data_IF_642166823323
#
_entry.id   IF_642166823323
#
_cell.length_a   1.000
_cell.length_b   1.000
_cell.length_c   1.000
_cell.angle_alpha   90.00
_cell.angle_beta   90.00
_cell.angle_gamma   90.00
#
_symmetry.space_group_name_H-M   'P 1'
#
loop_
_entity.id
_entity.type
_entity.pdbx_description
1 polymer ?
#
# COMPACT_ATOMS: atom_id res chain seq x y z
N UNK A 1 28.27 -0.88 2.46
CA UNK A 1 27.24 -0.48 2.06
C UNK A 1 26.40 -1.46 1.25
N UNK A 2 25.39 -2.32 1.34
CA UNK A 2 24.43 -3.04 1.07
C UNK A 2 24.65 -2.27 -0.70
N UNK A 3 25.08 -3.17 -1.38
CA UNK A 3 24.11 -2.44 -2.88
C UNK A 3 23.17 -2.48 -3.08
N UNK A 4 22.28 -3.49 -2.49
CA UNK A 4 20.60 -4.02 -2.82
C UNK A 4 19.67 -2.47 -2.05
N UNK A 5 20.38 -2.02 -0.91
CA UNK A 5 19.64 -1.21 0.13
C UNK A 5 19.28 -0.03 -0.78
N UNK A 6 20.86 0.63 -1.03
CA UNK A 6 21.02 1.48 -2.51
C UNK A 6 19.99 1.41 -3.34
N UNK A 7 19.81 0.58 -3.83
CA UNK A 7 19.22 0.05 -5.08
C UNK A 7 17.64 0.24 -4.80
N UNK A 8 17.32 -0.35 -3.47
CA UNK A 8 15.76 -0.18 -3.48
C UNK A 8 15.56 1.46 -3.15
N UNK A 9 16.41 2.39 -2.40
CA UNK A 9 16.12 2.94 -2.41
C UNK A 9 16.05 4.24 -3.46
N UNK A 10 17.00 3.93 -4.51
CA UNK A 10 17.17 4.63 -5.98
C UNK A 10 15.44 4.57 -6.85
N UNK A 11 15.14 2.97 -6.36
CA UNK A 11 13.79 2.76 -7.19
C UNK A 11 12.38 3.42 -6.20
N UNK A 12 12.55 3.19 -4.90
CA UNK A 12 11.15 3.47 -4.34
C UNK A 12 11.75 5.69 -4.38
N UNK A 13 12.47 6.09 -5.03
CA UNK A 13 12.44 7.26 -4.73
C UNK A 13 12.16 7.57 -6.38
N UNK A 14 12.53 7.20 -7.40
CA UNK A 14 12.19 7.58 -8.92
C UNK A 14 10.76 7.47 -8.60
N UNK A 15 9.99 6.27 -8.06
CA UNK A 15 8.48 6.12 -8.00
C UNK A 15 7.81 7.31 -7.36
N UNK A 16 8.74 7.54 -6.24
CA UNK A 16 7.90 9.19 -5.27
C UNK A 16 8.47 10.33 -6.15
N UNK A 17 9.09 10.39 -7.25
CA UNK A 17 9.37 11.30 -8.09
C UNK A 17 7.93 11.47 -9.37
N UNK A 18 7.76 9.79 -9.94
CA UNK A 18 6.97 9.68 -10.55
C UNK A 18 5.46 10.33 -10.22
N UNK A 19 5.17 9.82 -9.07
CA UNK A 19 3.90 10.37 -7.88
C UNK A 19 3.52 11.51 -7.81
N UNK A 20 4.78 12.19 -8.27
CA UNK A 20 4.66 13.90 -7.60
C UNK A 20 4.21 14.71 -9.46
N UNK A 21 5.20 14.15 -10.40
CA UNK A 21 4.79 14.92 -11.53
C UNK A 21 3.60 14.20 -12.29
N UNK A 22 3.46 13.20 -12.64
CA UNK A 22 2.66 11.71 -13.63
C UNK A 22 1.76 11.07 -12.50
N UNK A 23 0.81 11.26 -11.58
CA UNK A 23 0.17 10.73 -10.58
C UNK A 23 -0.78 10.07 -11.19
N UNK A 24 -1.45 10.06 -12.29
CA UNK A 24 -2.42 9.41 -13.00
C UNK A 24 -1.96 8.09 -13.67
N UNK A 25 -0.60 8.60 -14.54
CA UNK A 25 -0.14 7.38 -15.13
C UNK A 25 0.51 6.70 -13.80
N UNK A 26 0.99 6.85 -13.05
CA UNK A 26 1.96 6.31 -12.27
C UNK A 26 0.54 4.85 -11.51
N UNK A 27 -0.32 5.85 -10.81
CA UNK A 27 -2.07 5.04 -11.13
C UNK A 27 -1.47 3.38 -12.06
N UNK A 28 -2.18 3.94 -13.00
CA UNK A 28 -1.93 2.67 -13.95
C UNK A 28 -0.86 1.64 -13.97
N UNK A 29 0.31 2.51 -13.97
CA UNK A 29 1.55 1.51 -13.69
C UNK A 29 1.47 0.57 -12.59
N UNK A 30 1.48 0.90 -11.36
CA UNK A 30 1.05 0.19 -10.30
C UNK A 30 -0.22 -0.49 -10.44
N UNK A 31 -1.54 -0.04 -10.93
CA UNK A 31 -2.18 -1.58 -10.80
C UNK A 31 -1.66 -2.55 -11.50
N UNK A 32 -1.47 -2.05 -13.30
CA UNK A 32 -1.01 -3.34 -14.10
C UNK A 32 0.27 -4.09 -13.30
N UNK A 33 1.01 -3.60 -12.71
CA UNK A 33 2.25 -4.31 -11.97
C UNK A 33 1.51 -5.14 -10.96
N UNK A 34 0.53 -4.85 -10.31
CA UNK A 34 -0.09 -5.70 -9.20
C UNK A 34 -0.89 -6.66 -10.07
N UNK A 35 -1.57 -6.01 -11.04
CA UNK A 35 -2.30 -7.38 -12.07
C UNK A 35 -1.49 -8.43 -12.53
N UNK A 36 -0.47 -7.73 -12.98
CA UNK A 36 0.77 -8.77 -13.29
C UNK A 36 1.02 -9.66 -12.03
N UNK A 37 1.88 -9.29 -11.25
CA UNK A 37 2.21 -10.27 -9.97
C UNK A 37 0.94 -10.94 -9.49
N UNK A 38 -0.41 -10.86 -9.91
CA UNK A 38 -1.53 -11.33 -9.67
C UNK A 38 -1.71 -12.85 -9.95
N UNK A 39 -1.74 -12.11 -11.42
CA UNK A 39 -1.52 -13.39 -12.43
C UNK A 39 -0.58 -14.41 -12.61
N UNK A 40 0.84 -14.28 -12.35
CA UNK A 40 1.70 -14.41 -11.74
C UNK A 40 1.48 -15.83 -10.60
N UNK A 41 0.97 -15.33 -9.48
CA UNK A 41 0.94 -15.58 -8.25
C UNK A 41 0.12 -16.86 -8.65
N UNK A 42 -1.47 -16.35 -9.31
CA UNK A 42 -2.01 -18.01 -9.54
C UNK A 42 -1.41 -18.46 -10.29
N UNK A 43 -0.68 -18.12 -11.66
CA UNK A 43 0.25 -19.29 -12.09
C UNK A 43 0.72 -20.83 -11.66
N UNK A 44 1.84 -19.72 -10.33
CA UNK A 44 2.22 -20.46 -9.24
C UNK A 44 1.23 -21.23 -8.94
N UNK A 45 0.36 -21.05 -7.86
CA UNK A 45 -0.29 -21.70 -7.47
C UNK A 45 -0.78 -22.96 -8.43
N UNK A 46 -1.18 -22.74 -9.21
CA UNK A 46 -1.96 -23.82 -10.63
C UNK A 46 -0.72 -25.24 -10.47
N UNK A 47 1.12 -24.53 -10.60
CA UNK A 47 1.65 -25.76 -11.06
C UNK A 47 2.52 -26.06 -9.97
N UNK A 48 2.66 -25.52 -8.96
CA UNK A 48 3.28 -25.86 -7.53
C UNK A 48 2.44 -26.41 -6.82
N UNK A 49 1.84 -24.99 -6.02
CA UNK A 49 1.11 -25.19 -4.88
C UNK A 49 0.06 -26.53 -4.91
N UNK A 50 -0.62 -26.56 -6.09
CA UNK A 50 -1.49 -27.79 -6.52
C UNK A 50 -0.97 -29.07 -6.13
N UNK A 51 0.70 -29.37 -6.29
CA UNK A 51 1.22 -30.37 -6.45
C UNK A 51 1.42 -31.31 -4.95
N UNK A 52 1.72 -30.36 -3.86
CA UNK A 52 2.13 -30.21 -2.35
C UNK A 52 1.17 -30.98 -1.37
N UNK A 53 0.30 -31.32 -1.59
CA UNK A 53 -0.76 -32.50 -0.83
C UNK A 53 -1.80 -33.11 -1.83
N UNK A 54 -1.76 -34.38 -2.35
CA UNK A 54 -2.68 -34.80 -2.37
C UNK A 54 -3.83 -35.15 -2.32
N UNK A 55 -4.32 -34.40 -1.29
CA UNK A 55 -5.54 -34.13 -0.94
C UNK A 55 -6.78 -33.55 -1.79
N UNK A 56 -7.94 -34.51 -2.42
CA UNK A 56 -8.71 -33.72 -3.35
C UNK A 56 -9.57 -32.94 -3.07
N UNK A 57 -9.65 -32.39 -2.06
CA UNK A 57 -10.29 -31.28 -1.63
C UNK A 57 -9.09 -29.83 -1.58
N UNK A 58 -8.00 -30.24 -1.22
CA UNK A 58 -6.90 -29.25 -0.84
C UNK A 58 -6.78 -28.52 -2.82
N UNK A 59 -6.90 -30.18 -3.41
CA UNK A 59 -6.30 -29.55 -4.85
C UNK A 59 -6.99 -28.87 -5.56
N UNK A 60 -8.64 -28.77 -5.42
CA UNK A 60 -9.66 -28.22 -5.95
C UNK A 60 -9.84 -26.90 -5.70
N UNK A 61 -9.73 -26.74 -4.14
CA UNK A 61 -8.82 -25.19 -3.38
C UNK A 61 -8.13 -24.54 -4.29
N UNK A 62 -6.95 -25.18 -4.28
CA UNK A 62 -6.14 -23.85 -4.74
C UNK A 62 -6.18 -24.31 -6.31
N UNK A 63 -6.77 -25.02 -7.02
CA UNK A 63 -7.04 -24.52 -8.68
C UNK A 63 -7.88 -23.80 -8.85
N UNK A 64 -9.62 -23.47 -7.87
CA UNK A 64 -10.02 -22.29 -7.94
C UNK A 64 -9.44 -21.18 -7.14
N UNK A 65 -8.90 -21.19 -6.59
CA UNK A 65 -7.55 -19.86 -5.84
C UNK A 65 -6.74 -19.30 -7.36
N UNK A 66 -6.45 -20.13 -7.74
CA UNK A 66 -5.13 -19.81 -8.98
C UNK A 66 -6.12 -19.55 -10.16
N UNK A 67 -6.77 -19.85 -10.47
CA UNK A 67 -7.80 -19.40 -12.05
C UNK A 67 -8.87 -17.72 -11.42
N UNK A 68 -9.54 -17.81 -10.21
CA UNK A 68 -9.99 -16.90 -9.17
C UNK A 68 -8.81 -15.94 -9.65
N UNK A 69 -7.68 -16.00 -9.33
CA UNK A 69 -6.48 -14.79 -9.06
C UNK A 69 -5.89 -14.63 -10.49
N UNK A 70 -5.98 -15.32 -11.48
CA UNK A 70 -5.87 -15.05 -12.76
C UNK A 70 -6.66 -14.47 -13.37
N UNK A 71 -8.18 -14.42 -12.97
CA UNK A 71 -9.05 -13.64 -13.86
C UNK A 71 -9.33 -11.92 -13.28
N UNK A 72 -8.70 -12.79 -11.96
CA UNK A 72 -8.68 -11.27 -10.73
C UNK A 72 -7.75 -10.03 -11.32
N UNK A 73 -6.50 -10.91 -11.81
CA UNK A 73 -4.88 -10.12 -12.07
C UNK A 73 -5.22 -9.78 -13.80
N UNK A 74 -5.91 -10.39 -14.18
CA UNK A 74 -6.31 -9.53 -15.96
C UNK A 74 -7.56 -9.01 -15.90
N UNK A 75 -8.44 -9.14 -15.04
CA UNK A 75 -9.07 -7.46 -14.71
C UNK A 75 -8.57 -6.33 -14.04
N UNK A 76 -7.46 -6.59 -13.51
CA UNK A 76 -6.51 -5.78 -12.71
C UNK A 76 -5.80 -5.02 -13.59
N UNK A 77 -5.44 -5.97 -15.19
CA UNK A 77 -4.90 -5.23 -15.92
C UNK A 77 -5.34 -4.35 -16.88
N UNK A 78 -6.80 -5.02 -17.18
CA UNK A 78 -7.69 -4.49 -18.30
C UNK A 78 -8.52 -3.27 -18.00
N UNK A 79 -8.75 -3.15 -16.69
CA UNK A 79 -9.70 -2.15 -15.74
C UNK A 79 -9.04 -0.29 -15.69
N UNK A 80 -7.84 -0.27 -15.65
CA UNK A 80 -7.17 1.16 -15.52
C UNK A 80 -7.06 1.09 -17.42
N UNK A 81 -6.65 0.15 -18.14
CA UNK A 81 -6.32 0.74 -19.44
C UNK A 81 -8.00 1.25 -20.11
N UNK A 82 -8.87 0.61 -19.75
CA UNK A 82 -10.54 1.13 -20.47
C UNK A 82 -11.05 2.56 -19.51
N UNK A 83 -10.72 1.90 -18.33
CA UNK A 83 -11.44 3.10 -17.19
C UNK A 83 -10.69 3.86 -15.76
N UNK A 84 -9.25 4.39 -16.50
CA UNK A 84 -8.73 4.86 -15.92
C UNK A 84 -9.02 5.61 -14.80
N UNK A 85 -9.50 6.84 -15.58
CA UNK A 85 -10.37 8.08 -14.35
C UNK A 85 -11.49 7.56 -13.51
N UNK A 86 -12.48 6.47 -13.98
CA UNK A 86 -13.64 5.93 -13.64
C UNK A 86 -13.42 5.21 -12.36
N UNK A 87 -12.68 4.53 -12.48
CA UNK A 87 -12.73 3.67 -11.09
C UNK A 87 -12.76 4.20 -9.68
N UNK A 88 -11.32 5.59 -10.43
CA UNK A 88 -10.75 6.19 -8.90
C UNK A 88 -12.40 7.10 -8.40
N UNK A 89 -13.02 7.86 -9.39
CA UNK A 89 -13.82 8.34 -9.17
C UNK A 89 -15.15 7.83 -8.04
N UNK A 90 -14.93 6.53 -8.78
CA UNK A 90 -16.15 5.82 -7.92
C UNK A 90 -15.88 5.54 -6.32
N UNK A 91 -14.11 5.44 -6.43
CA UNK A 91 -13.89 4.92 -5.11
C UNK A 91 -14.05 6.04 -3.96
N UNK A 92 -14.08 7.51 -5.05
CA UNK A 92 -13.84 8.51 -3.78
C UNK A 92 -15.66 8.77 -3.29
N UNK A 93 -16.47 8.77 -4.15
CA UNK A 93 -17.82 8.57 -3.83
C UNK A 93 -18.12 7.47 -2.86
N UNK A 94 -17.81 6.32 -2.94
CA UNK A 94 -18.12 4.94 -1.97
C UNK A 94 -17.38 5.58 -1.06
N UNK A 95 -16.24 6.16 -0.13
CA UNK A 95 -15.88 6.65 0.98
C UNK A 95 -16.33 7.91 0.73
N UNK A 96 -17.18 8.67 0.75
CA UNK A 96 -17.89 9.94 0.81
C UNK A 96 -19.07 9.49 1.22
N UNK A 97 -19.36 8.41 0.84
CA UNK A 97 -20.87 7.97 1.33
C UNK A 97 -20.82 7.04 2.62
N UNK A 98 -19.10 6.36 2.72
CA UNK A 98 -19.14 5.72 3.97
C UNK A 98 -18.86 6.59 4.61
N UNK A 99 -18.30 7.99 4.84
CA UNK A 99 -18.21 8.92 5.97
C UNK A 99 -19.61 10.02 6.57
N UNK A 100 -20.44 9.35 5.60
CA UNK A 100 -22.07 10.17 5.71
C UNK A 100 -22.32 9.48 6.99
N UNK A 101 -22.17 7.88 6.41
CA UNK A 101 -23.06 6.92 7.16
C UNK A 101 -22.11 6.64 8.52
N UNK A 102 -21.25 6.78 8.55
CA UNK A 102 -19.90 7.11 9.79
C UNK A 102 -20.88 8.15 10.70
N UNK A 103 -21.23 9.65 9.92
CA UNK A 103 -21.81 10.57 10.49
C UNK A 103 -23.37 10.45 11.34
N UNK A 104 -23.87 10.12 10.70
CA UNK A 104 -25.22 9.34 11.25
C UNK A 104 -25.28 8.16 12.46
N UNK A 105 -24.11 7.43 12.63
CA UNK A 105 -23.93 6.32 13.58
C UNK A 105 -23.25 7.36 14.68
N UNK A 106 -22.26 7.82 14.58
CA UNK A 106 -21.51 9.01 15.48
C UNK A 106 -23.01 9.87 16.37
N UNK A 107 -23.61 10.58 15.33
CA UNK A 107 -24.92 10.97 15.96
C UNK A 107 -26.13 10.03 16.82
N UNK A 108 -26.30 8.68 15.61
CA UNK A 108 -26.80 8.09 16.46
C UNK A 108 -26.41 7.57 18.04
N UNK A 109 -25.14 7.41 18.23
CA UNK A 109 -24.34 7.19 19.62
C UNK A 109 -24.29 8.28 20.46
N UNK A 110 -24.19 9.77 19.65
CA UNK A 110 -24.26 11.04 20.76
C UNK A 110 -25.66 10.96 21.98
N UNK A 111 -26.75 10.20 21.37
CA UNK A 111 -28.12 9.91 21.65
C UNK A 111 -28.54 9.74 22.41
N UNK A 112 -27.70 8.23 22.62
CA UNK A 112 -27.42 7.43 23.71
C UNK A 112 -26.83 7.68 24.41
N UNK A 113 -25.44 8.44 23.99
CA UNK A 113 -24.97 8.07 25.06
C UNK A 113 -25.60 9.67 26.04
N UNK A 114 -26.09 10.68 25.92
CA UNK A 114 -26.58 11.48 26.38
C UNK A 114 -27.45 11.38 27.47
N UNK A 115 -28.10 9.97 26.73
CA UNK A 115 -29.34 9.48 27.83
C UNK A 115 -28.88 9.11 28.90
N UNK A 116 -27.55 8.39 28.95
CA UNK A 116 -26.59 7.43 29.95
C UNK A 116 -25.90 8.96 30.35
N UNK A 117 -26.25 9.74 30.44
CA UNK A 117 -24.88 10.73 30.83
C UNK A 117 -23.45 10.91 30.57
N UNK A 118 -23.17 10.47 29.93
CA UNK A 118 -21.93 10.47 29.59
C UNK A 118 -21.20 10.89 28.41
N UNK A 119 -19.52 11.74 28.78
CA UNK A 119 -19.58 12.87 28.01
C UNK A 119 -19.43 12.56 26.27
N UNK A 120 -19.38 13.05 25.85
CA UNK A 120 -19.75 13.17 24.31
C UNK A 120 -19.30 14.15 23.41
N UNK A 121 -17.84 14.72 23.98
CA UNK A 121 -17.24 15.22 23.37
C UNK A 121 -16.59 14.87 21.98
N UNK A 122 -15.65 13.61 22.37
CA UNK A 122 -15.00 13.34 20.88
C UNK A 122 -16.19 13.05 20.07
N UNK A 123 -17.20 12.10 19.84
CA UNK A 123 -18.07 12.06 18.59
C UNK A 123 -18.74 13.11 18.22
N UNK A 124 -18.77 14.09 19.03
CA UNK A 124 -19.36 15.08 18.62
C UNK A 124 -18.03 16.01 17.28
N UNK A 125 -16.87 16.10 17.68
CA UNK A 125 -16.14 16.15 16.36
C UNK A 125 -15.98 15.07 15.90
N UNK A 126 -16.12 14.24 15.86
CA UNK A 126 -15.81 13.23 14.62
C UNK A 126 -17.23 13.59 13.86
N UNK A 127 -18.46 13.41 13.94
CA UNK A 127 -19.39 13.87 13.39
C UNK A 127 -18.88 15.26 12.48
N UNK A 128 -18.80 16.08 13.26
CA UNK A 128 -18.28 17.11 12.00
C UNK A 128 -16.96 17.04 10.85
N UNK A 129 -16.31 16.53 11.55
CA UNK A 129 -14.95 15.80 10.53
C UNK A 129 -15.76 14.72 9.41
N UNK A 130 -16.26 14.23 9.94
CA UNK A 130 -16.76 12.96 8.65
C UNK A 130 -17.59 13.88 7.58
N UNK A 131 -18.81 14.45 8.23
CA UNK A 131 -19.66 15.66 6.90
C UNK A 131 -18.59 16.43 6.86
N UNK A 132 -17.79 17.10 7.01
CA UNK A 132 -16.57 17.85 6.56
C UNK A 132 -15.65 17.52 5.44
N UNK A 133 -15.31 16.45 5.89
CA UNK A 133 -14.51 15.78 4.73
C UNK A 133 -15.36 14.81 3.42
N UNK A 134 -16.43 14.38 3.88
CA UNK A 134 -17.63 14.14 2.80
C UNK A 134 -18.05 15.17 2.15
N UNK A 135 -18.56 15.90 2.42
CA UNK A 135 -18.89 17.05 1.35
C UNK A 135 -17.20 17.93 0.51
N UNK A 136 -16.24 17.87 0.93
CA UNK A 136 -14.91 18.16 0.27
C UNK A 136 -15.10 16.87 -0.54
N UNK A 137 -14.79 15.59 -0.42
CA UNK A 137 -14.89 14.52 -1.62
C UNK A 137 -15.60 14.81 -2.48
N UNK A 138 -17.10 14.73 -2.19
CA UNK A 138 -18.13 15.26 -3.08
C UNK A 138 -17.86 16.47 -4.39
N UNK A 139 -17.47 17.40 -3.74
CA UNK A 139 -16.88 18.53 -4.52
C UNK A 139 -15.90 18.61 -5.33
N UNK A 140 -15.00 17.70 -5.03
CA UNK A 140 -13.53 17.69 -5.85
C UNK A 140 -13.06 16.58 -5.78
N UNK A 141 -14.00 15.19 -6.46
CA UNK A 141 -12.87 14.30 -6.41
C UNK A 141 -11.73 13.68 -7.00
N UNK A 142 -11.83 14.16 -8.08
CA UNK A 142 -10.45 14.06 -9.43
C UNK A 142 -9.29 15.04 -8.48
N UNK A 143 -9.38 15.95 -7.79
CA UNK A 143 -8.39 16.82 -7.75
C UNK A 143 -8.09 16.49 -6.29
N UNK A 144 -9.03 15.97 -5.49
CA UNK A 144 -8.31 15.50 -4.19
C UNK A 144 -7.55 14.02 -4.10
N UNK A 145 -8.12 13.20 -5.08
CA UNK A 145 -6.94 11.98 -4.97
C UNK A 145 -5.48 12.52 -5.67
N UNK A 146 -5.35 13.09 -7.06
CA UNK A 146 -4.09 13.19 -7.43
C UNK A 146 -3.10 14.17 -6.00
N UNK A 147 -4.19 14.92 -5.56
CA UNK A 147 -3.21 15.77 -4.07
C UNK A 147 -2.42 14.90 -2.94
N UNK A 148 -3.57 13.81 -3.38
CA UNK A 148 -3.04 12.71 -1.94
C UNK A 148 -1.83 11.60 -2.62
N UNK A 149 -1.83 11.65 -3.74
CA UNK A 149 -0.91 11.06 -4.69
C UNK A 149 0.10 12.09 -4.51
N UNK A 150 0.14 13.19 -4.68
CA UNK A 150 1.68 14.40 -4.54
C UNK A 150 2.01 14.03 -3.13
N UNK A 151 1.24 14.15 -2.20
CA UNK A 151 1.93 13.77 -0.65
C UNK A 151 2.43 12.60 -0.81
N UNK A 152 2.02 11.59 -0.93
CA UNK A 152 2.32 10.10 -0.65
C UNK A 152 3.94 10.02 -1.25
N UNK A 153 4.28 10.85 -2.50
CA UNK A 153 4.91 10.78 -3.27
C UNK A 153 6.19 11.53 -2.34
N UNK A 154 6.01 12.87 -1.93
CA UNK A 154 6.86 13.59 -1.36
C UNK A 154 7.00 12.75 -0.10
N UNK A 155 6.22 11.67 0.73
CA UNK A 155 6.41 10.87 1.73
C UNK A 155 7.79 9.80 1.09
N UNK A 156 7.81 9.20 0.24
CA UNK A 156 8.09 8.00 -0.55
C UNK A 156 10.02 8.88 -0.20
N UNK A 157 9.93 10.23 -1.09
CA UNK A 157 11.19 11.03 -1.13
C UNK A 157 11.96 11.08 0.12
N UNK A 158 11.07 11.95 1.40
CA UNK A 158 11.61 11.69 2.37
C UNK A 158 12.14 10.44 3.27
N UNK A 159 11.26 9.29 3.21
CA UNK A 159 11.40 7.71 3.52
C UNK A 159 12.90 7.41 2.48
N UNK A 160 13.19 7.38 1.32
CA UNK A 160 14.42 7.19 0.71
C UNK A 160 15.29 7.87 1.16
N UNK A 161 15.41 9.14 1.22
CA UNK A 161 16.62 10.10 1.85
C UNK A 161 16.52 9.65 3.12
N UNK A 162 15.88 9.65 3.80
CA UNK A 162 15.88 8.82 5.34
C UNK A 162 16.82 7.43 5.29
N UNK A 163 16.27 6.87 4.53
CA UNK A 163 16.99 5.25 4.26
C UNK A 163 18.68 5.48 4.13
N UNK A 164 18.94 6.43 3.18
CA UNK A 164 20.07 6.75 2.28
C UNK A 164 21.07 7.36 3.72
N UNK A 165 20.35 8.35 4.09
CA UNK A 165 21.35 8.55 5.30
C UNK A 165 21.35 7.89 6.41
N UNK A 166 20.80 7.24 6.88
CA UNK A 166 20.87 5.92 7.80
C UNK A 166 22.16 4.74 7.64
N UNK A 167 21.81 4.37 5.98
CA UNK A 167 23.06 3.47 5.57
C UNK A 167 24.43 4.24 5.60
N UNK A 168 24.42 5.82 5.42
CA UNK A 168 25.46 6.33 5.46
C UNK A 168 25.98 6.38 6.81
N UNK A 169 24.75 6.82 7.93
CA UNK A 169 25.64 6.53 9.22
C UNK A 169 26.16 5.22 9.42
N UNK A 170 25.48 4.68 9.56
CA UNK A 170 26.18 2.76 9.75
C UNK A 170 26.84 2.47 8.64
N UNK A 171 28.10 3.16 9.14
CA UNK A 171 29.09 2.31 7.77
C UNK A 171 30.02 1.00 8.74
N UNK A 172 29.54 -0.25 8.09
CA UNK A 172 30.16 -1.39 9.51
C UNK A 172 31.43 -1.33 9.90
N UNK A 173 31.27 -1.48 11.02
CA UNK A 173 32.74 -1.64 11.45
C UNK A 173 33.35 -2.49 11.70
N UNK A 174 34.06 -2.45 10.35
CA UNK A 174 35.38 -3.25 9.97
C UNK A 174 36.14 -4.34 10.92
N UNK A 175 35.49 -4.49 11.85
CA UNK A 175 36.63 -5.14 12.39
C UNK A 175 37.69 -6.28 11.65
N UNK A 176 38.69 -5.39 11.75
CA UNK A 176 40.08 -5.79 11.43
C UNK A 176 40.47 -7.02 11.94
N UNK A 177 40.23 -8.36 11.88
CA UNK A 177 40.59 -9.41 12.03
C UNK A 177 42.03 -9.55 12.60
N UNK A 178 42.58 -9.01 13.87
CA UNK A 178 44.40 -8.83 13.75
C UNK A 178 44.22 -10.33 13.96
N UNK A 179 45.01 -10.20 12.47
CA UNK A 179 45.84 -11.83 12.32
C UNK A 179 46.80 -11.54 13.28
N UNK A 180 46.58 -12.38 14.77
CA UNK A 180 47.87 -12.83 15.42
C UNK A 180 48.78 -14.06 14.86
N UNK A 181 49.82 -12.98 14.04
CA UNK A 181 51.04 -13.97 13.66
C UNK A 181 51.70 -15.00 14.83
N UNK A 182 51.33 -15.96 14.70
CA UNK A 182 51.59 -16.95 15.34
C UNK A 182 52.84 -17.24 15.14
N UNK A 183 54.06 -16.39 15.37
CA UNK A 183 55.31 -16.47 15.40
C UNK A 183 55.63 -16.95 16.77
N UNK A 184 56.70 -17.60 17.17
CA UNK A 184 57.07 -17.93 18.55
C UNK A 184 56.38 -18.70 19.56
N UNK A 185 56.03 -20.08 18.81
CA UNK A 185 56.43 -21.32 19.83
C UNK A 185 56.67 -22.17 18.91
N UNK A 186 57.85 -22.22 18.21
CA UNK A 186 59.01 -23.22 18.32
C UNK A 186 59.67 -23.12 19.55
N UNK A 187 59.81 -23.58 20.67
CA UNK A 187 60.86 -24.07 21.31
C UNK A 187 60.52 -24.46 22.44
#
# INVERSE_FOLDING_TARGET
MRKSYLMLAALTAIIGIMMIIAPTECIKVCVIAVGIAIILNGLHILITVRNILPNSNFCTTETIKGFASIIIGALAVLLPLVFAGLLWTIMIYVIAVFLLISAATEVYLIMQLKAANIETHSFSTEAIVSVALAAILFCLPIKIGIIILRLGGIALLVGSAICIYLEWKHKPLTIKAEILKDADLEK
#
